data_IF_814622765427
#
_entry.id   IF_814622765427
#
_cell.length_a   1.000
_cell.length_b   1.000
_cell.length_c   1.000
_cell.angle_alpha   90.00
_cell.angle_beta   90.00
_cell.angle_gamma   90.00
#
_symmetry.space_group_name_H-M   'P 1'
#
loop_
_entity.id
_entity.type
_entity.pdbx_description
1 polymer ?
#
# COMPACT_ATOMS: atom_id res chain seq x y z
N UNK A 1 -20.09 64.58 -22.08
CA UNK A 1 -21.15 63.73 -22.82
C UNK A 1 -20.87 63.17 -23.87
N UNK A 2 -20.16 61.88 -24.58
CA UNK A 2 -20.58 60.72 -23.64
C UNK A 2 -19.40 60.20 -24.43
N UNK A 3 -19.27 58.95 -23.36
CA UNK A 3 -19.11 57.54 -23.39
C UNK A 3 -18.44 56.56 -24.22
N UNK A 4 -18.28 55.34 -24.06
CA UNK A 4 -18.02 54.13 -22.66
C UNK A 4 -17.43 53.18 -23.25
N UNK A 5 -16.45 52.44 -22.35
CA UNK A 5 -16.65 51.50 -22.00
C UNK A 5 -16.49 50.48 -22.88
N UNK A 6 -15.35 49.20 -22.52
CA UNK A 6 -15.68 47.83 -22.91
C UNK A 6 -14.31 47.42 -22.13
N UNK A 7 -14.12 46.71 -21.49
CA UNK A 7 -14.38 45.08 -20.36
C UNK A 7 -14.26 43.89 -21.63
N UNK A 8 -13.43 43.10 -20.96
CA UNK A 8 -13.69 42.00 -20.96
C UNK A 8 -12.51 40.86 -21.71
N UNK A 9 -11.61 40.91 -21.06
CA UNK A 9 -10.54 39.93 -21.62
C UNK A 9 -10.84 38.51 -20.71
N UNK A 10 -12.38 37.90 -21.47
CA UNK A 10 -12.78 36.45 -20.94
C UNK A 10 -11.15 35.47 -21.88
N UNK A 11 -10.59 35.08 -21.16
CA UNK A 11 -9.57 33.43 -21.42
C UNK A 11 -10.36 33.25 -20.02
N UNK A 12 -11.08 32.38 -19.96
CA UNK A 12 -11.46 31.29 -19.41
C UNK A 12 -10.27 30.29 -19.34
N UNK A 13 -9.07 30.21 -18.49
CA UNK A 13 -8.35 28.97 -18.17
C UNK A 13 -8.81 27.77 -17.75
N UNK A 14 -9.19 27.12 -18.53
CA UNK A 14 -10.11 25.56 -18.04
C UNK A 14 -9.45 24.74 -17.03
N UNK A 15 -10.13 24.25 -16.24
CA UNK A 15 -9.96 22.93 -15.09
C UNK A 15 -7.81 22.49 -15.26
N UNK A 16 -7.70 22.46 -13.79
CA UNK A 16 -6.94 21.71 -12.82
C UNK A 16 -7.76 20.82 -12.61
N UNK A 17 -8.05 19.70 -12.44
CA UNK A 17 -8.69 18.66 -11.01
C UNK A 17 -7.99 18.72 -9.86
N UNK A 18 -8.27 18.92 -9.47
CA UNK A 18 -7.24 18.24 -7.46
C UNK A 18 -8.32 17.05 -7.69
N UNK A 19 -7.67 16.42 -8.37
CA UNK A 19 -8.58 15.00 -7.93
C UNK A 19 -8.39 14.26 -6.34
N UNK A 20 -8.95 14.69 -5.83
CA UNK A 20 -9.61 14.28 -4.32
C UNK A 20 -9.02 12.46 -4.37
N UNK A 21 -7.69 12.11 -4.51
CA UNK A 21 -6.87 10.66 -4.66
C UNK A 21 -7.70 10.36 -3.10
N UNK A 22 -8.78 9.69 -2.61
CA UNK A 22 -8.80 9.50 -1.02
C UNK A 22 -7.54 8.46 -0.68
N UNK A 23 -6.86 9.60 0.11
CA UNK A 23 -6.00 8.79 1.40
C UNK A 23 -6.70 7.62 1.75
N UNK A 24 -6.50 6.33 1.07
CA UNK A 24 -6.53 5.24 1.93
C UNK A 24 -5.45 5.15 3.14
N UNK A 25 -6.18 5.46 4.71
CA UNK A 25 -5.19 5.30 5.52
C UNK A 25 -4.05 4.55 5.25
N UNK A 26 -2.77 5.05 4.93
CA UNK A 26 -1.61 4.39 4.94
C UNK A 26 -1.83 4.12 6.81
N UNK A 27 -1.80 3.04 7.17
CA UNK A 27 -1.46 2.95 8.30
C UNK A 27 -0.01 3.24 8.69
N UNK A 28 0.20 4.11 9.38
CA UNK A 28 1.72 4.51 9.52
C UNK A 28 2.86 3.69 10.25
N UNK A 29 3.57 2.98 9.08
CA UNK A 29 4.54 2.16 9.48
C UNK A 29 4.81 2.39 10.82
N UNK A 30 5.16 1.07 11.54
CA UNK A 30 5.49 0.91 12.87
C UNK A 30 6.79 2.09 13.07
N UNK A 31 7.19 2.27 14.12
CA UNK A 31 8.23 3.21 14.22
C UNK A 31 9.36 2.29 14.36
N UNK A 32 10.24 2.29 13.16
CA UNK A 32 10.88 1.63 13.12
C UNK A 32 12.61 2.30 12.81
N UNK A 33 13.53 2.04 13.69
CA UNK A 33 14.92 2.36 13.30
C UNK A 33 15.21 2.47 11.86
N UNK A 34 16.30 3.50 11.12
CA UNK A 34 16.64 3.90 9.95
C UNK A 34 17.31 2.26 9.43
N UNK A 35 18.14 1.58 10.66
CA UNK A 35 18.74 0.10 9.76
C UNK A 35 17.04 -0.68 9.85
N UNK A 36 16.30 -0.79 10.44
CA UNK A 36 15.39 -1.53 10.45
C UNK A 36 14.72 -1.18 9.11
N UNK A 37 14.26 0.04 8.94
CA UNK A 37 13.46 0.59 7.89
C UNK A 37 14.46 0.12 5.88
N UNK A 38 15.75 0.21 6.53
CA UNK A 38 16.62 -0.10 4.86
C UNK A 38 16.58 -1.21 4.99
N UNK A 39 16.58 -2.42 6.22
CA UNK A 39 16.18 -3.56 5.85
C UNK A 39 15.03 -4.24 4.89
N UNK A 40 14.05 -3.09 5.11
CA UNK A 40 12.85 -3.49 4.58
C UNK A 40 12.59 -3.42 3.00
N UNK A 41 13.19 -2.02 3.05
CA UNK A 41 13.27 -1.48 1.16
C UNK A 41 14.37 -2.46 0.73
N UNK A 42 15.23 -3.27 1.16
CA UNK A 42 16.38 -3.72 0.75
C UNK A 42 15.33 -5.44 0.24
N UNK A 43 14.88 -6.11 0.92
CA UNK A 43 13.56 -6.97 1.06
C UNK A 43 13.07 -6.43 -0.11
N UNK A 44 12.32 -5.86 0.27
CA UNK A 44 10.95 -5.12 -0.80
C UNK A 44 11.59 -4.88 -2.68
N UNK A 45 13.08 -4.99 -2.65
CA UNK A 45 13.64 -4.82 -3.80
C UNK A 45 14.07 -6.34 -4.10
N UNK A 46 14.26 -7.24 -3.51
CA UNK A 46 14.46 -8.74 -3.76
C UNK A 46 13.46 -9.00 -3.83
N UNK A 47 11.59 -8.96 -3.88
CA UNK A 47 10.81 -9.29 -4.23
C UNK A 47 10.67 -10.15 -2.58
N UNK A 48 11.18 -9.93 -1.62
CA UNK A 48 11.35 -10.92 -0.28
C UNK A 48 10.18 -10.00 0.45
N UNK A 49 10.01 -11.19 1.42
CA UNK A 49 8.80 -11.06 2.41
C UNK A 49 9.77 -11.07 3.72
N UNK A 50 9.33 -10.26 5.22
CA UNK A 50 9.96 -10.45 6.46
C UNK A 50 8.76 -10.16 6.98
N UNK A 51 8.90 -11.05 8.56
CA UNK A 51 8.27 -10.80 9.90
C UNK A 51 8.08 -9.29 10.15
N UNK A 52 6.92 -8.69 10.25
CA UNK A 52 6.81 -7.42 10.94
C UNK A 52 6.60 -6.67 9.09
N UNK A 53 6.87 -6.77 8.61
CA UNK A 53 5.92 -5.95 7.31
C UNK A 53 4.77 -5.59 7.45
N UNK A 54 4.03 -4.75 6.89
CA UNK A 54 2.72 -4.62 6.28
C UNK A 54 2.33 -4.85 5.13
N UNK A 55 0.92 -5.33 5.08
CA UNK A 55 0.41 -5.12 3.69
C UNK A 55 0.86 -4.41 2.61
N UNK A 56 1.20 -3.27 2.64
CA UNK A 56 1.62 -2.41 1.40
C UNK A 56 2.93 -3.09 1.08
N UNK A 57 3.64 -3.03 2.32
CA UNK A 57 5.60 -3.40 1.55
C UNK A 57 5.38 -4.88 1.20
N UNK A 58 4.27 -5.42 1.39
CA UNK A 58 4.41 -6.68 0.87
C UNK A 58 4.14 -6.87 -0.33
N UNK A 59 2.38 -5.90 -0.71
CA UNK A 59 2.32 -5.33 -1.93
C UNK A 59 3.83 -4.87 -2.99
N UNK A 60 4.54 -4.18 -2.45
CA UNK A 60 5.64 -3.48 -3.12
C UNK A 60 6.57 -4.79 -3.67
N UNK A 61 6.32 -5.51 -2.79
CA UNK A 61 7.84 -6.58 -2.93
C UNK A 61 7.22 -8.06 -3.89
N UNK A 62 5.85 -8.41 -3.18
CA UNK A 62 5.68 -9.03 -4.49
C UNK A 62 4.38 -9.52 -5.22
N UNK A 63 3.99 -7.67 -5.50
CA UNK A 63 2.62 -7.52 -5.97
C UNK A 63 1.54 -7.70 -5.65
N UNK A 64 0.32 -7.62 -6.27
CA UNK A 64 -0.86 -7.71 -6.02
C UNK A 64 -0.79 -9.55 -6.09
N UNK A 65 -1.65 -9.79 -4.77
CA UNK A 65 -1.94 -11.28 -4.81
C UNK A 65 -3.32 -11.82 -5.07
N UNK A 66 -2.96 -12.91 -5.49
CA UNK A 66 -3.94 -13.85 -6.55
C UNK A 66 -5.26 -14.01 -6.11
N UNK A 67 -5.39 -13.99 -4.43
CA UNK A 67 -6.08 -14.00 -3.36
C UNK A 67 -5.96 -13.95 -2.18
N UNK A 68 -7.30 -13.62 -1.44
CA UNK A 68 -7.33 -12.70 -0.17
C UNK A 68 -8.47 -13.43 0.59
N UNK A 69 -8.00 -14.18 1.86
CA UNK A 69 -8.74 -14.58 2.67
C UNK A 69 -8.82 -14.49 4.39
N UNK A 70 -9.75 -14.67 5.10
CA UNK A 70 -9.80 -14.75 6.27
C UNK A 70 -9.43 -15.89 6.70
N UNK A 71 -8.78 -16.25 8.00
CA UNK A 71 -8.16 -17.84 7.91
C UNK A 71 -8.02 -17.51 9.58
N UNK A 72 -7.13 -18.44 10.05
CA UNK A 72 -6.37 -19.10 11.63
C UNK A 72 -5.18 -19.13 11.24
N UNK A 73 -3.94 -18.72 11.63
CA UNK A 73 -2.92 -18.79 11.82
C UNK A 73 -2.75 -19.16 13.57
N UNK A 74 -1.51 -19.96 13.79
CA UNK A 74 -1.46 -20.53 14.63
C UNK A 74 -2.25 -20.17 16.48
N UNK A 75 -4.18 -20.53 15.89
CA UNK A 75 -5.34 -20.67 16.74
C UNK A 75 -5.62 -18.59 16.91
N UNK A 76 -5.10 -18.16 16.02
CA UNK A 76 -5.41 -16.72 16.11
C UNK A 76 -5.50 -16.39 14.58
N UNK A 77 -6.95 -15.21 14.29
CA UNK A 77 -7.56 -14.62 13.99
C UNK A 77 -6.27 -13.75 12.93
N UNK A 78 -6.29 -14.35 11.27
CA UNK A 78 -5.78 -13.74 10.10
C UNK A 78 -6.03 -13.43 8.98
N UNK A 79 -5.49 -12.64 8.27
CA UNK A 79 -5.86 -12.36 6.86
C UNK A 79 -4.48 -13.16 5.94
N UNK A 80 -4.74 -14.47 4.96
CA UNK A 80 -3.88 -15.00 4.37
C UNK A 80 -4.34 -14.35 2.92
N UNK A 81 -3.00 -14.20 2.19
CA UNK A 81 -2.82 -13.43 1.06
C UNK A 81 -1.79 -14.53 0.33
N UNK A 82 -2.92 -15.04 -0.87
CA UNK A 82 -2.36 -16.19 -1.64
C UNK A 82 -1.14 -15.82 -2.83
N UNK A 83 -0.06 -16.42 -3.15
CA UNK A 83 0.40 -16.14 -4.12
C UNK A 83 0.59 -17.67 -5.25
N UNK A 84 1.04 -17.22 -6.55
CA UNK A 84 1.25 -18.66 -7.08
C UNK A 84 1.41 -20.11 -6.03
N UNK A 85 2.79 -19.94 -5.43
CA UNK A 85 3.51 -20.49 -4.61
C UNK A 85 3.33 -20.36 -3.39
N UNK A 86 2.66 -19.56 -3.07
CA UNK A 86 3.14 -18.82 -1.21
C UNK A 86 1.91 -18.08 -0.65
N UNK A 87 1.83 -18.42 0.42
CA UNK A 87 0.83 -17.92 1.46
C UNK A 87 1.19 -17.20 2.51
N UNK A 88 1.06 -15.80 2.32
CA UNK A 88 1.76 -14.96 3.63
C UNK A 88 0.82 -14.79 4.46
N UNK A 89 0.53 -14.90 5.85
CA UNK A 89 -0.18 -14.83 6.61
C UNK A 89 -0.44 -13.20 7.52
N UNK A 90 -1.19 -12.50 7.74
CA UNK A 90 -1.07 -10.80 8.45
C UNK A 90 -1.78 -11.25 9.36
N UNK A 91 -2.02 -10.56 10.58
CA UNK A 91 -2.76 -10.38 11.88
C UNK A 91 -3.47 -9.37 11.80
N UNK A 92 -4.68 -8.96 12.84
CA UNK A 92 -5.84 -8.37 12.83
C UNK A 92 -5.32 -6.86 11.96
N UNK A 93 -3.97 -6.76 12.93
CA UNK A 93 -3.59 -5.51 12.67
C UNK A 93 -2.56 -4.77 11.24
N UNK A 94 -2.54 -6.09 10.25
CA UNK A 94 -1.86 -6.10 8.88
C UNK A 94 -0.42 -6.67 8.93
N UNK A 95 0.27 -7.17 9.96
CA UNK A 95 1.63 -7.12 9.66
C UNK A 95 1.75 -9.05 9.37
N UNK A 96 2.71 -8.80 8.89
CA UNK A 96 3.38 -10.33 8.12
C UNK A 96 3.52 -11.27 9.80
N UNK A 97 3.08 -12.42 10.12
CA UNK A 97 3.54 -13.02 11.38
C UNK A 97 3.36 -14.50 10.63
N UNK A 98 3.31 -14.66 9.13
CA UNK A 98 4.47 -16.10 9.02
C UNK A 98 4.15 -15.98 7.34
N UNK A 99 4.36 -17.19 6.71
CA UNK A 99 4.25 -17.51 5.32
C UNK A 99 4.53 -18.82 5.19
N UNK A 100 4.47 -19.92 4.07
CA UNK A 100 3.98 -20.97 3.78
C UNK A 100 4.43 -21.12 2.20
N UNK A 101 5.62 -21.55 1.74
CA UNK A 101 6.25 -21.97 0.04
C UNK A 101 5.93 -23.54 -0.12
N UNK A 102 5.49 -23.75 -0.95
CA UNK A 102 5.33 -24.88 -1.65
C UNK A 102 6.54 -25.67 -2.13
N UNK A 103 7.25 -24.92 -2.73
CA UNK A 103 8.74 -25.17 -2.48
C UNK A 103 9.61 -25.32 -1.16
N UNK A 104 10.05 -26.31 -1.55
CA UNK A 104 11.27 -26.79 0.12
C UNK A 104 12.44 -28.12 -0.90
#
# INVERSE_FOLDING_TARGET
>A
MPSAAAARTLALLPLLLLAACGTVSATKPPERTPEQQQKVEEAIARGEVRMGMVKDEVRRAMGKPSRTSGTTYNRKPATCWSYLYTDIYFDEEGYVIGWQSAVG
#
